data_IF_162703007421
#
_entry.id   IF_162703007421
#
_cell.length_a   1.000
_cell.length_b   1.000
_cell.length_c   1.000
_cell.angle_alpha   90.00
_cell.angle_beta   90.00
_cell.angle_gamma   90.00
#
_symmetry.space_group_name_H-M   'P 1'
#
loop_
_entity.id
_entity.type
_entity.pdbx_description
1 polymer ?
#
# COMPACT_ATOMS: atom_id res chain seq x y z
N UNK A 1 1.81 13.82 4.78
CA UNK A 1 1.29 12.12 5.48
C UNK A 1 2.85 10.91 5.21
N UNK A 2 3.17 10.25 6.17
CA UNK A 2 4.32 9.79 6.01
C UNK A 2 3.38 8.10 5.25
N UNK A 3 4.44 7.54 4.21
CA UNK A 3 3.79 6.77 3.33
C UNK A 3 4.91 5.46 3.03
N UNK A 4 4.84 4.24 3.36
CA UNK A 4 5.30 3.31 3.13
C UNK A 4 5.15 2.49 1.54
N UNK A 5 5.88 2.27 0.60
CA UNK A 5 5.48 1.50 -0.34
C UNK A 5 5.89 -0.13 -0.95
N UNK A 6 5.03 -0.94 -0.91
CA UNK A 6 5.34 -2.30 -1.09
C UNK A 6 5.19 -2.92 -2.42
N UNK A 7 5.97 -3.14 -3.04
CA UNK A 7 5.80 -3.98 -4.22
C UNK A 7 7.16 -4.53 -4.61
N UNK A 8 6.97 -5.62 -5.06
CA UNK A 8 8.54 -6.24 -5.46
C UNK A 8 8.39 -6.22 -6.62
N UNK A 9 8.73 -5.07 -7.33
CA UNK A 9 9.23 -4.51 -8.94
C UNK A 9 9.92 -3.07 -8.54
N UNK A 10 11.22 -3.33 -8.37
CA UNK A 10 12.34 -2.23 -8.44
C UNK A 10 11.52 -1.09 -9.29
N UNK A 11 11.83 -1.36 -10.28
CA UNK A 11 11.65 -0.10 -10.95
C UNK A 11 10.20 0.56 -10.68
N UNK A 12 9.11 -0.05 -10.42
CA UNK A 12 7.52 0.47 -9.59
C UNK A 12 8.10 0.89 -8.46
N UNK A 13 9.05 0.46 -7.62
CA UNK A 13 9.46 1.38 -6.31
C UNK A 13 9.58 2.77 -6.11
N UNK A 14 10.46 2.80 -7.75
CA UNK A 14 11.02 3.95 -7.45
C UNK A 14 10.12 5.26 -8.53
N UNK A 15 9.45 4.75 -9.20
CA UNK A 15 8.42 5.40 -9.60
C UNK A 15 7.38 6.15 -8.40
N UNK A 16 6.58 4.98 -8.09
CA UNK A 16 5.98 5.29 -7.04
C UNK A 16 6.34 6.49 -5.82
N UNK A 17 7.54 6.31 -5.47
CA UNK A 17 8.13 6.94 -4.86
C UNK A 17 8.25 8.74 -5.47
N UNK A 18 9.33 8.84 -6.58
CA UNK A 18 8.56 10.08 -7.30
C UNK A 18 7.40 10.93 -6.99
N UNK A 19 6.29 9.62 -7.66
CA UNK A 19 5.37 10.37 -8.27
C UNK A 19 4.66 10.81 -6.51
N UNK A 20 4.59 9.78 -5.20
CA UNK A 20 3.78 10.63 -4.01
C UNK A 20 4.72 11.63 -3.49
N UNK A 21 6.28 11.53 -3.70
CA UNK A 21 7.37 12.49 -3.08
C UNK A 21 6.53 13.71 -3.86
N UNK A 22 6.69 13.67 -4.99
CA UNK A 22 6.23 15.20 -5.76
C UNK A 22 5.08 15.19 -5.63
N UNK A 23 3.86 14.87 -4.66
CA UNK A 23 2.86 14.78 -4.73
C UNK A 23 2.41 15.60 -2.99
N UNK A 24 3.33 15.59 -2.17
CA UNK A 24 3.52 15.97 -1.18
C UNK A 24 3.33 14.73 -0.30
N UNK A 25 3.59 13.36 -0.58
CA UNK A 25 3.66 12.36 0.79
C UNK A 25 5.18 12.51 1.13
N UNK A 26 5.24 12.11 2.59
CA UNK A 26 6.77 11.58 2.89
C UNK A 26 6.71 10.43 2.54
N UNK A 27 7.41 9.77 1.73
CA UNK A 27 8.00 8.47 1.54
C UNK A 27 9.26 8.15 2.77
N UNK A 28 9.16 7.61 3.92
CA UNK A 28 9.70 6.92 4.59
C UNK A 28 10.34 5.46 4.55
N UNK A 29 10.23 4.85 3.23
CA UNK A 29 10.68 3.56 2.76
C UNK A 29 9.89 2.79 2.10
N UNK A 30 10.59 1.90 1.56
CA UNK A 30 10.22 0.63 0.25
C UNK A 30 10.42 -0.35 0.90
N UNK A 31 9.84 -1.30 0.47
CA UNK A 31 9.74 -2.94 0.80
C UNK A 31 9.38 -3.71 -0.58
N UNK A 32 10.19 -4.77 -0.56
CA UNK A 32 10.16 -5.65 -1.36
C UNK A 32 9.42 -7.00 -1.24
N UNK A 33 8.37 -7.28 0.28
CA UNK A 33 8.28 -8.55 0.05
C UNK A 33 7.26 -7.97 1.73
N UNK A 34 6.38 -8.65 2.21
CA UNK A 34 5.57 -9.05 3.32
C UNK A 34 6.76 -9.49 4.59
N UNK A 35 7.42 -9.76 4.75
CA UNK A 35 8.35 -9.55 5.85
C UNK A 35 9.18 -8.47 6.41
N UNK A 36 9.86 -7.91 4.96
CA UNK A 36 10.73 -6.44 4.94
C UNK A 36 9.48 -5.09 5.18
N UNK A 37 7.95 -5.41 4.72
CA UNK A 37 7.06 -4.76 5.27
C UNK A 37 7.05 -4.53 6.43
N UNK A 38 6.26 -5.65 6.98
CA UNK A 38 6.01 -5.98 8.80
C UNK A 38 7.49 -4.97 9.40
N UNK A 39 8.44 -5.06 9.16
CA UNK A 39 9.69 -5.05 10.09
C UNK A 39 9.46 -3.12 9.69
N UNK A 40 9.75 -2.88 8.30
CA UNK A 40 9.51 -1.66 7.92
C UNK A 40 8.35 -0.68 8.86
N UNK A 41 7.32 -1.16 8.80
CA UNK A 41 6.24 -0.64 9.68
C UNK A 41 6.30 -0.54 11.21
N UNK A 42 7.12 -1.66 11.74
CA UNK A 42 7.47 -1.67 12.74
C UNK A 42 8.53 -0.41 13.46
N UNK A 43 9.32 0.13 12.70
CA UNK A 43 10.32 0.63 13.00
C UNK A 43 9.76 2.05 12.48
N UNK A 44 9.30 2.56 11.29
CA UNK A 44 9.26 3.73 10.62
C UNK A 44 7.88 3.98 11.19
N UNK A 45 6.44 3.12 11.42
CA UNK A 45 5.43 3.29 11.69
C UNK A 45 4.90 4.60 11.30
N UNK A 46 4.70 4.27 9.83
CA UNK A 46 4.11 5.12 8.29
C UNK A 46 2.72 5.21 8.60
N UNK A 47 2.07 6.35 8.48
CA UNK A 47 0.66 6.59 8.39
C UNK A 47 -0.06 5.95 7.79
N UNK A 48 0.59 5.45 6.02
CA UNK A 48 0.01 4.60 5.25
C UNK A 48 0.86 3.59 4.19
N UNK A 49 0.41 2.68 3.94
CA UNK A 49 0.95 1.34 3.19
C UNK A 49 0.73 1.29 2.13
N UNK A 50 1.25 1.18 1.12
CA UNK A 50 0.76 1.20 -0.01
C UNK A 50 1.04 0.14 -0.89
N UNK A 51 0.26 -0.80 -0.76
CA UNK A 51 0.57 -2.50 -1.29
C UNK A 51 -0.14 -3.18 -2.28
N UNK A 52 1.24 -3.86 -3.04
CA UNK A 52 1.18 -4.47 -4.80
C UNK A 52 0.10 -5.75 -3.77
N UNK A 53 -0.74 -6.00 -4.76
CA UNK A 53 -1.77 -7.14 -4.00
C UNK A 53 -0.63 -8.40 -4.25
N UNK A 54 -0.14 -8.42 -5.71
CA UNK A 54 1.00 -9.39 -6.02
C UNK A 54 2.55 -8.94 -5.87
N UNK A 55 3.00 -10.25 -4.42
CA UNK A 55 4.41 -9.59 -4.32
C UNK A 55 5.16 -10.87 -4.40
N UNK A 56 5.11 -11.36 -5.30
CA UNK A 56 5.80 -12.85 -5.92
C UNK A 56 5.37 -14.00 -5.12
N UNK A 57 5.97 -14.58 -4.36
CA UNK A 57 5.69 -15.69 -3.12
C UNK A 57 4.17 -14.89 -2.39
N UNK A 58 4.41 -13.90 -2.65
CA UNK A 58 3.25 -13.86 -1.05
C UNK A 58 2.15 -12.61 -1.64
N UNK A 59 1.08 -12.14 -0.71
CA UNK A 59 -0.10 -12.17 -1.46
C UNK A 59 -0.41 -10.61 -0.31
N UNK A 60 -0.60 -9.58 -0.78
CA UNK A 60 -0.91 -7.94 -0.50
C UNK A 60 -1.73 -7.89 0.09
N UNK A 61 -3.16 -8.97 0.10
CA UNK A 61 -4.05 -9.50 0.61
C UNK A 61 -3.94 -9.60 2.30
N UNK A 62 -3.22 -10.73 1.73
CA UNK A 62 -2.32 -11.21 3.65
C UNK A 62 -1.74 -10.25 4.35
N UNK A 63 -0.45 -9.48 3.65
CA UNK A 63 0.16 -8.51 4.31
C UNK A 63 -1.22 -7.82 5.04
N UNK A 64 -2.05 -7.30 4.08
CA UNK A 64 -3.17 -6.40 4.60
C UNK A 64 -3.74 -6.46 6.15
N UNK A 65 -4.29 -8.08 5.88
CA UNK A 65 -4.68 -8.44 7.31
C UNK A 65 -3.62 -8.26 8.52
N UNK A 66 -2.67 -8.83 8.16
CA UNK A 66 -1.29 -9.03 9.18
C UNK A 66 -1.05 -7.38 9.17
N UNK A 67 -1.27 -6.65 8.60
CA UNK A 67 -0.87 -5.13 9.12
C UNK A 67 -1.98 -4.75 9.74
N UNK A 68 -3.10 -5.14 9.84
CA UNK A 68 -4.56 -4.78 10.40
C UNK A 68 -4.26 -5.41 11.64
N UNK A 69 -4.09 -6.34 11.86
CA UNK A 69 -3.65 -7.24 13.37
C UNK A 69 -2.37 -6.26 14.17
N UNK A 70 -2.05 -5.83 13.44
CA UNK A 70 -0.89 -5.11 14.56
C UNK A 70 -0.74 -3.79 14.93
N UNK A 71 -1.81 -3.92 16.09
CA UNK A 71 -2.48 -2.43 16.78
C UNK A 71 -2.17 -2.62 17.74
N UNK A 72 -1.77 -1.19 18.01
CA UNK A 72 -2.06 0.10 17.60
C UNK A 72 -1.89 1.06 16.56
N UNK A 73 -0.54 0.35 16.41
CA UNK A 73 0.29 0.89 15.60
C UNK A 73 -0.20 1.03 13.59
N UNK A 74 -1.14 0.11 13.70
CA UNK A 74 -1.53 -0.04 12.52
C UNK A 74 -1.86 0.94 11.09
N UNK A 75 -1.12 1.11 9.86
CA UNK A 75 -1.16 2.02 8.89
C UNK A 75 -2.49 1.74 8.23
N UNK A 76 -2.87 2.55 7.72
CA UNK A 76 -4.15 2.67 6.77
C UNK A 76 -3.48 2.18 5.59
N UNK A 77 -4.11 0.97 4.87
CA UNK A 77 -3.70 0.21 3.74
C UNK A 77 -4.32 0.69 2.55
N UNK A 78 -3.64 0.73 1.39
CA UNK A 78 -4.20 1.02 -0.04
C UNK A 78 -3.52 -0.20 -0.60
N UNK A 79 -4.27 -0.66 -1.64
CA UNK A 79 -4.03 -1.74 -2.46
C UNK A 79 -4.06 -1.39 -3.59
N UNK A 80 -2.34 -1.95 -4.67
CA UNK A 80 -2.89 -1.58 -6.06
C UNK A 80 -2.36 -2.76 -6.74
N UNK A 81 -2.32 -2.47 -8.02
CA UNK A 81 -2.42 -3.72 -9.18
C UNK A 81 -2.31 -3.52 -10.34
N UNK A 82 -1.64 -3.89 -11.36
CA UNK A 82 -1.39 -3.59 -12.94
C UNK A 82 -2.82 -4.34 -13.14
N UNK A 83 -4.04 -4.74 -12.81
CA UNK A 83 -5.20 -5.31 -12.70
C UNK A 83 -6.05 -4.86 -12.40
N UNK A 84 -7.32 -4.74 -13.03
CA UNK A 84 -8.51 -4.05 -12.75
C UNK A 84 -9.11 -4.26 -11.02
N UNK A 85 -9.64 -3.16 -10.56
CA UNK A 85 -10.36 -3.61 -9.48
C UNK A 85 -11.56 -4.86 -9.90
N UNK A 86 -11.95 -4.88 -11.12
CA UNK A 86 -12.95 -6.02 -11.15
C UNK A 86 -12.77 -7.40 -10.86
N UNK A 87 -11.11 -7.44 -11.22
CA UNK A 87 -10.99 -9.15 -11.06
C UNK A 87 -10.46 -9.79 -9.75
N UNK A 88 -10.49 -8.34 -8.94
CA UNK A 88 -10.08 -8.49 -7.44
C UNK A 88 -11.66 -8.38 -6.37
N UNK A 89 -12.77 -7.30 -6.90
CA UNK A 89 -13.50 -7.00 -6.18
C UNK A 89 -14.12 -7.90 -4.87
N UNK A 90 -14.26 -9.09 -4.84
CA UNK A 90 -14.45 -10.13 -3.73
C UNK A 90 -13.16 -9.97 -2.72
N UNK A 91 -12.32 -10.01 -3.31
CA UNK A 91 -11.17 -9.90 -2.08
C UNK A 91 -10.82 -8.37 -1.81
N UNK A 92 -11.11 -7.37 -2.25
CA UNK A 92 -10.86 -6.31 -2.03
C UNK A 92 -11.53 -5.75 -0.58
N UNK A 93 -12.73 -6.50 -1.40
CA UNK A 93 -14.10 -5.74 -0.15
C UNK A 93 -14.11 -6.61 1.24
N UNK A 94 -13.41 -8.12 0.98
CA UNK A 94 -13.10 -8.69 2.02
C UNK A 94 -12.03 -8.41 3.09
N UNK A 95 -10.87 -7.74 2.19
CA UNK A 95 -9.51 -7.17 2.89
C UNK A 95 -9.86 -6.06 4.18
N UNK A 96 -8.62 -6.31 4.83
CA UNK A 96 -9.13 -4.54 5.98
C UNK A 96 -8.63 -3.29 5.35
N UNK A 97 -8.19 -3.51 3.98
CA UNK A 97 -7.68 -2.53 3.29
C UNK A 97 -8.66 -1.31 2.83
N UNK A 98 -8.26 0.05 3.36
CA UNK A 98 -8.88 1.50 2.68
C UNK A 98 -9.75 1.62 1.45
N UNK A 99 -8.32 1.01 0.87
CA UNK A 99 -8.67 1.26 -0.97
C UNK A 99 -8.23 0.62 -1.89
N UNK A 100 -8.55 0.43 -3.24
CA UNK A 100 -7.48 -0.28 -4.52
C UNK A 100 -7.40 1.38 -4.88
N UNK A 101 -6.38 1.14 -5.95
CA UNK A 101 -5.81 2.00 -6.90
C UNK A 101 -4.78 1.48 -8.17
N UNK A 102 -5.67 1.29 -9.29
CA UNK A 102 -4.64 0.80 -10.31
C UNK A 102 -2.93 1.68 -10.31
N UNK A 103 -2.23 0.91 -10.52
CA UNK A 103 -1.06 1.37 -10.55
C UNK A 103 -0.53 2.17 -11.99
N UNK A 104 -1.54 2.34 -12.76
CA UNK A 104 -1.38 3.56 -13.89
C UNK A 104 -2.51 4.37 -13.68
N UNK A 105 -3.05 4.53 -12.45
CA UNK A 105 -3.94 5.78 -11.94
C UNK A 105 -3.20 5.99 -10.56
N UNK A 106 -2.25 5.62 -10.39
CA UNK A 106 -1.38 5.87 -9.04
C UNK A 106 -0.82 7.97 -8.75
N UNK A 107 -1.68 8.50 -8.03
CA UNK A 107 -1.00 9.73 -7.63
C UNK A 107 -1.65 9.82 -6.57
N UNK A 108 -0.78 11.40 -5.71
CA UNK A 108 -1.01 11.21 -4.25
C UNK A 108 -2.59 11.84 -4.52
N UNK A 109 -3.35 12.20 -5.07
CA UNK A 109 -4.67 12.72 -4.97
C UNK A 109 -5.35 11.25 -4.67
N UNK A 110 -5.48 10.77 -5.58
CA UNK A 110 -6.32 8.83 -5.86
C UNK A 110 -5.71 8.61 -4.39
N UNK A 111 -4.87 8.75 -3.64
CA UNK A 111 -4.54 7.70 -2.19
C UNK A 111 -5.24 8.46 -1.30
N UNK A 112 -5.05 10.33 -1.08
CA UNK A 112 -5.98 10.74 -0.46
C UNK A 112 -7.20 10.83 -0.54
N UNK A 113 -7.91 10.57 -1.33
CA UNK A 113 -9.37 10.23 -1.50
C UNK A 113 -9.66 9.12 -1.26
N UNK A 114 -9.27 8.42 -1.23
CA UNK A 114 -9.50 6.66 -0.76
C UNK A 114 -9.49 6.75 0.77
N UNK A 115 -8.27 7.49 1.28
CA UNK A 115 -8.30 7.82 2.68
C UNK A 115 -9.06 8.40 3.43
N UNK A 116 -9.71 9.21 2.77
CA UNK A 116 -10.63 10.37 2.80
C UNK A 116 -11.94 9.53 3.29
N UNK A 117 -12.77 8.47 2.39
CA UNK A 117 -13.75 7.69 1.82
C UNK A 117 -13.58 6.56 3.21
N UNK A 118 -12.59 6.47 2.99
CA UNK A 118 -12.78 5.53 4.70
C UNK A 118 -12.80 5.56 5.78
N UNK A 119 -12.30 7.05 6.05
CA UNK A 119 -12.35 7.90 7.27
C UNK A 119 -13.35 8.62 7.83
#
# INVERSE_FOLDING_TARGET
MSILIVDDSAPFRELARRILAGDGFDVVGTASSSEEALSSVAVLRPQVALVDINLGADSGFELARRLDAARPDRPSVVLMSTHSADEFAELIEASPANGFVPKERLSGDAVRLLLAEAG
#
